data_IF_550807765106
#
_entry.id   IF_550807765106
#
_cell.length_a   1.000
_cell.length_b   1.000
_cell.length_c   1.000
_cell.angle_alpha   90.00
_cell.angle_beta   90.00
_cell.angle_gamma   90.00
#
_symmetry.space_group_name_H-M   'P 1'
#
loop_
_entity.id
_entity.type
_entity.pdbx_description
1 polymer ?
#
# COMPACT_ATOMS: atom_id res chain seq x y z
N UNK A 1 -25.66 5.35 11.92
CA UNK A 1 -25.57 3.82 11.71
C UNK A 1 -24.19 3.15 10.77
N UNK A 2 -23.34 2.45 11.28
CA UNK A 2 -22.04 2.11 11.25
C UNK A 2 -21.68 2.27 9.82
N UNK A 3 -20.57 2.73 9.22
CA UNK A 3 -20.23 3.17 8.35
C UNK A 3 -18.93 1.33 7.75
N UNK A 4 -19.31 0.55 8.63
CA UNK A 4 -18.54 -0.49 8.99
C UNK A 4 -19.22 -1.64 7.83
N UNK A 5 -20.72 -1.38 7.70
CA UNK A 5 -21.36 -2.56 7.09
C UNK A 5 -21.43 -2.20 5.74
N UNK A 6 -21.51 -1.02 5.23
CA UNK A 6 -20.92 -0.99 3.64
C UNK A 6 -19.90 -1.63 2.78
N UNK A 7 -18.37 -1.97 3.81
CA UNK A 7 -17.49 -2.25 3.48
C UNK A 7 -17.68 -4.09 3.41
N UNK A 8 -18.47 -4.69 4.30
CA UNK A 8 -18.87 -6.41 4.02
C UNK A 8 -19.37 -6.59 2.50
N UNK A 9 -19.87 -5.39 2.02
CA UNK A 9 -21.06 -5.67 0.65
C UNK A 9 -19.95 -5.52 -0.60
N UNK A 10 -19.07 -4.81 -0.61
CA UNK A 10 -17.96 -4.26 -1.51
C UNK A 10 -17.12 -5.59 -1.99
N UNK A 11 -16.87 -6.76 -1.06
CA UNK A 11 -15.76 -7.14 -1.20
C UNK A 11 -16.20 -8.67 -1.76
N UNK A 12 -17.02 -8.59 -2.14
CA UNK A 12 -17.68 -10.12 -2.45
C UNK A 12 -17.63 -10.37 -4.02
N UNK A 13 -16.65 -9.60 -4.97
CA UNK A 13 -17.11 -9.92 -6.54
C UNK A 13 -15.65 -9.12 -6.90
N UNK A 14 -14.50 -10.94 -6.95
CA UNK A 14 -13.30 -10.62 -7.33
C UNK A 14 -13.50 -10.61 -8.81
N UNK A 15 -12.68 -9.59 -9.42
CA UNK A 15 -12.26 -9.28 -10.89
C UNK A 15 -11.55 -8.47 -10.94
N UNK A 16 -10.91 -7.91 -11.84
CA UNK A 16 -9.85 -6.57 -11.92
C UNK A 16 -10.96 -5.22 -11.72
N UNK A 17 -10.00 -4.78 -11.08
CA UNK A 17 -10.61 -3.23 -10.50
C UNK A 17 -10.69 -2.32 -12.08
N UNK A 18 -11.92 -2.32 -12.79
CA UNK A 18 -12.30 -1.40 -13.38
C UNK A 18 -12.81 0.21 -12.90
N UNK A 19 -11.86 0.96 -12.92
CA UNK A 19 -11.40 1.91 -12.41
C UNK A 19 -12.81 3.04 -12.83
N UNK A 20 -13.44 2.52 -13.77
CA UNK A 20 -14.58 2.76 -14.39
C UNK A 20 -15.79 2.23 -13.58
N UNK A 21 -15.87 1.45 -12.73
CA UNK A 21 -17.03 0.70 -12.50
C UNK A 21 -16.95 1.16 -10.81
N UNK A 22 -15.67 1.27 -10.59
CA UNK A 22 -15.69 1.73 -8.45
C UNK A 22 -15.93 3.41 -8.57
N UNK A 23 -15.56 4.18 -9.62
CA UNK A 23 -15.72 5.44 -9.64
C UNK A 23 -17.76 6.12 -9.66
N UNK A 24 -18.04 4.96 -10.21
CA UNK A 24 -19.55 5.18 -10.73
C UNK A 24 -20.11 5.01 -9.64
N UNK A 25 -19.54 3.96 -8.82
CA UNK A 25 -20.61 3.21 -7.33
C UNK A 25 -20.12 4.06 -6.44
N UNK A 26 -18.93 4.21 -6.05
CA UNK A 26 -18.67 5.63 -5.24
C UNK A 26 -19.80 7.13 -5.32
N UNK A 27 -19.30 7.53 -6.32
CA UNK A 27 -20.02 8.73 -6.79
C UNK A 27 -21.41 8.59 -6.39
N UNK A 28 -22.17 7.43 -6.55
CA UNK A 28 -23.01 7.10 -6.50
C UNK A 28 -23.83 7.10 -5.02
N UNK A 29 -23.20 6.23 -4.63
CA UNK A 29 -23.33 6.02 -3.15
C UNK A 29 -22.84 7.19 -2.14
N UNK A 30 -22.04 8.30 -2.23
CA UNK A 30 -21.89 9.32 -1.54
C UNK A 30 -23.07 10.83 -1.84
N UNK A 31 -23.50 10.11 -3.24
CA UNK A 31 -24.48 11.17 -3.32
C UNK A 31 -26.34 10.38 -2.88
N UNK A 32 -26.19 9.24 -2.46
CA UNK A 32 -27.15 8.79 -1.62
C UNK A 32 -27.16 8.99 -0.26
N UNK A 33 -25.82 8.75 0.47
CA UNK A 33 -25.48 9.10 1.54
C UNK A 33 -26.18 10.39 1.96
N UNK A 34 -25.33 11.41 1.27
CA UNK A 34 -25.44 12.97 1.36
C UNK A 34 -27.48 13.44 1.18
N UNK A 35 -28.49 12.17 1.15
CA UNK A 35 -29.49 11.98 0.72
C UNK A 35 -29.98 13.18 -0.01
N UNK A 36 -29.44 14.05 -0.74
CA UNK A 36 -29.24 14.10 -2.40
C UNK A 36 -30.14 13.75 -3.86
N UNK A 37 -31.08 14.56 -4.57
CA UNK A 37 -31.51 13.97 -5.31
C UNK A 37 -30.08 14.08 -6.80
N UNK A 38 -30.32 13.20 -7.90
CA UNK A 38 -29.20 13.65 -9.06
C UNK A 38 -29.09 14.80 -9.39
N UNK A 39 -30.81 15.35 -9.36
CA UNK A 39 -30.69 17.16 -9.86
C UNK A 39 -30.10 18.38 -9.10
N UNK A 40 -30.26 17.62 -7.61
CA UNK A 40 -29.39 18.57 -6.79
C UNK A 40 -28.10 18.32 -6.64
N UNK A 41 -27.62 17.60 -7.29
CA UNK A 41 -26.08 17.11 -7.18
C UNK A 41 -25.86 17.19 -8.04
N UNK A 42 -26.28 17.61 -9.43
CA UNK A 42 -25.69 17.99 -11.00
C UNK A 42 -25.30 19.19 -10.80
N UNK A 43 -27.06 19.98 -10.21
CA UNK A 43 -26.52 21.69 -10.25
C UNK A 43 -25.55 22.17 -9.29
N UNK A 44 -25.28 21.74 -7.81
CA UNK A 44 -23.95 22.24 -7.29
C UNK A 44 -22.17 21.37 -7.84
N UNK A 45 -22.36 20.53 -8.43
CA UNK A 45 -21.42 20.01 -9.43
C UNK A 45 -20.92 20.64 -10.71
N UNK A 46 -22.10 21.99 -11.25
CA UNK A 46 -22.08 22.64 -12.57
C UNK A 46 -22.10 21.76 -13.85
N UNK A 47 -22.71 19.96 -13.73
CA UNK A 47 -23.15 19.90 -15.18
C UNK A 47 -24.49 19.06 -14.95
N UNK A 48 -25.02 19.21 -16.50
CA UNK A 48 -26.14 18.40 -16.41
C UNK A 48 -26.25 16.84 -15.53
N UNK A 49 -27.77 16.83 -15.33
CA UNK A 49 -28.53 16.06 -14.18
C UNK A 49 -28.13 14.61 -15.34
N UNK A 50 -28.57 15.20 -17.07
CA UNK A 50 -27.89 13.49 -17.88
C UNK A 50 -26.41 13.27 -17.92
N UNK A 51 -25.74 14.03 -17.72
CA UNK A 51 -24.45 14.03 -17.70
C UNK A 51 -24.01 13.12 -16.24
N UNK A 52 -23.98 13.58 -15.29
CA UNK A 52 -24.35 12.76 -13.96
C UNK A 52 -24.91 11.50 -14.21
N UNK A 53 -25.87 11.46 -14.43
CA UNK A 53 -26.65 9.92 -14.34
C UNK A 53 -25.85 8.88 -15.32
N UNK A 54 -24.60 9.97 -16.51
CA UNK A 54 -23.65 9.61 -16.68
C UNK A 54 -22.49 8.60 -16.49
N UNK A 55 -22.11 9.33 -15.40
CA UNK A 55 -21.12 9.31 -14.46
C UNK A 55 -21.41 8.12 -13.95
N UNK A 56 -22.52 8.51 -12.73
CA UNK A 56 -23.03 7.24 -11.85
C UNK A 56 -23.29 5.72 -12.30
N UNK A 57 -23.53 5.97 -13.88
CA UNK A 57 -23.88 4.52 -14.47
C UNK A 57 -22.31 4.09 -15.22
N UNK A 58 -21.56 4.70 -15.16
CA UNK A 58 -19.99 4.32 -15.63
C UNK A 58 -20.91 4.26 -17.23
N UNK A 59 -21.39 4.99 -18.11
CA UNK A 59 -21.71 5.41 -19.47
C UNK A 59 -20.65 5.90 -19.80
N UNK A 60 -20.06 6.96 -19.18
CA UNK A 60 -19.18 8.46 -19.69
C UNK A 60 -17.88 8.14 -18.82
N UNK A 61 -16.82 8.71 -18.90
CA UNK A 61 -15.63 9.20 -18.10
C UNK A 61 -15.53 10.41 -17.67
N UNK A 62 -15.55 10.81 -16.93
CA UNK A 62 -15.21 12.26 -16.14
C UNK A 62 -14.14 13.07 -16.69
N UNK A 63 -14.01 14.28 -16.72
CA UNK A 63 -12.84 14.68 -16.60
C UNK A 63 -11.96 15.36 -15.26
N UNK A 64 -10.80 15.46 -15.27
CA UNK A 64 -10.20 15.74 -14.19
C UNK A 64 -10.68 17.14 -12.87
N UNK A 65 -11.27 17.83 -13.66
CA UNK A 65 -11.77 19.21 -13.18
C UNK A 65 -13.09 18.67 -12.52
N UNK A 66 -14.28 17.84 -13.24
CA UNK A 66 -15.40 17.23 -12.42
C UNK A 66 -15.01 16.57 -11.11
N UNK A 67 -13.84 15.70 -11.47
CA UNK A 67 -13.16 14.70 -10.39
C UNK A 67 -13.19 15.62 -8.80
N UNK A 68 -12.38 16.63 -9.59
CA UNK A 68 -12.05 18.01 -7.95
C UNK A 68 -13.09 17.95 -7.47
N UNK A 69 -13.70 18.60 -8.47
CA UNK A 69 -14.70 19.33 -7.81
C UNK A 69 -15.79 18.12 -6.79
N UNK A 70 -15.94 16.85 -7.61
CA UNK A 70 -16.59 16.58 -6.90
C UNK A 70 -16.07 15.41 -5.10
N UNK A 71 -14.48 15.45 -5.42
CA UNK A 71 -14.00 15.27 -4.10
C UNK A 71 -14.49 16.46 -3.00
N UNK A 72 -13.80 17.28 -3.52
CA UNK A 72 -14.26 19.08 -2.73
C UNK A 72 -16.10 18.98 -2.23
N UNK A 73 -16.92 18.38 -2.88
CA UNK A 73 -18.28 18.44 -2.61
C UNK A 73 -18.40 17.80 -1.61
N UNK A 74 -18.13 16.77 -2.36
CA UNK A 74 -18.15 14.96 -1.42
C UNK A 74 -17.92 14.89 -0.07
N UNK A 75 -16.23 16.07 -0.06
CA UNK A 75 -15.69 16.07 1.27
C UNK A 75 -15.04 14.78 1.48
N UNK A 76 -14.46 14.27 0.59
CA UNK A 76 -13.49 13.12 -0.03
C UNK A 76 -12.46 13.34 -1.03
N UNK A 77 -11.40 12.22 -0.71
CA UNK A 77 -10.04 12.46 -1.56
C UNK A 77 -10.87 11.86 -2.85
N UNK A 78 -10.11 12.72 -3.73
CA UNK A 78 -9.72 11.51 -5.35
C UNK A 78 -9.41 10.41 -5.26
N UNK A 79 -8.45 9.91 -4.56
CA UNK A 79 -8.32 8.18 -3.94
C UNK A 79 -9.58 7.27 -3.70
N UNK A 80 -10.15 8.02 -3.13
CA UNK A 80 -11.12 7.30 -2.11
C UNK A 80 -12.29 7.26 -3.37
N UNK A 81 -12.65 8.74 -4.22
CA UNK A 81 -13.79 8.43 -4.88
C UNK A 81 -13.22 7.59 -6.86
N UNK A 82 -12.32 7.42 -6.76
CA UNK A 82 -11.70 6.59 -7.63
C UNK A 82 -11.67 4.68 -6.86
N UNK A 83 -11.88 4.83 -6.25
CA UNK A 83 -12.23 3.22 -5.32
C UNK A 83 -10.05 2.98 -4.91
N UNK A 84 -9.38 3.89 -5.01
CA UNK A 84 -8.00 3.50 -4.68
C UNK A 84 -7.20 3.81 -3.29
N UNK A 85 -8.66 4.30 -2.54
CA UNK A 85 -8.68 4.28 -1.00
C UNK A 85 -9.83 3.58 -0.27
N UNK A 86 -9.20 3.30 0.60
CA UNK A 86 -10.97 2.91 1.63
C UNK A 86 -11.22 3.96 2.63
N UNK A 87 -10.29 5.19 2.73
CA UNK A 87 -10.33 6.10 3.53
C UNK A 87 -11.19 7.18 2.86
N UNK A 88 -12.20 7.97 3.28
CA UNK A 88 -12.84 8.58 2.83
C UNK A 88 -11.89 10.21 2.90
N UNK A 89 -11.23 10.46 3.92
CA UNK A 89 -10.60 11.51 4.04
C UNK A 89 -9.07 11.56 2.85
N UNK A 90 -9.05 10.33 2.69
CA UNK A 90 -8.00 10.08 1.60
C UNK A 90 -6.47 10.81 2.36
N UNK A 91 -5.94 9.79 3.27
CA UNK A 91 -4.41 9.88 3.37
C UNK A 91 -3.93 10.28 2.20
N UNK A 92 -4.22 10.62 1.15
CA UNK A 92 -3.37 10.83 0.23
C UNK A 92 -1.86 11.27 0.61
N UNK A 93 -0.97 10.18 0.54
CA UNK A 93 0.24 10.27 1.29
C UNK A 93 0.96 10.81 -0.33
N UNK A 94 1.21 12.17 -0.49
CA UNK A 94 1.85 12.88 -1.26
C UNK A 94 3.09 12.51 -1.28
N UNK A 95 4.05 12.73 -2.17
CA UNK A 95 5.39 12.27 -1.85
C UNK A 95 6.17 12.87 -0.75
N UNK A 96 5.30 14.50 -0.45
CA UNK A 96 6.23 14.96 0.60
C UNK A 96 5.54 14.50 2.18
N UNK A 97 4.45 13.84 2.25
CA UNK A 97 3.76 13.26 3.30
C UNK A 97 4.75 11.95 3.96
N UNK A 98 5.47 11.24 3.46
CA UNK A 98 5.85 9.91 3.45
C UNK A 98 7.26 10.74 4.20
N UNK A 99 7.64 11.18 5.73
CA UNK A 99 9.08 10.93 6.02
C UNK A 99 10.16 10.41 4.97
N UNK A 100 10.72 10.99 4.48
CA UNK A 100 12.02 10.53 3.99
C UNK A 100 13.15 9.76 5.27
N UNK A 101 13.20 8.40 4.68
CA UNK A 101 13.98 8.25 5.45
C UNK A 101 15.75 8.46 5.38
N UNK A 102 15.89 8.68 7.07
CA UNK A 102 17.17 9.62 6.65
C UNK A 102 17.86 10.49 5.76
N UNK A 103 18.38 11.75 5.57
CA UNK A 103 18.55 12.53 4.83
C UNK A 103 20.46 12.20 4.50
N UNK A 104 20.77 10.94 4.32
CA UNK A 104 22.16 10.41 4.63
C UNK A 104 22.05 10.26 2.63
N UNK A 105 22.52 11.20 2.37
CA UNK A 105 23.06 11.47 1.24
C UNK A 105 22.51 11.62 -0.09
N UNK A 106 23.02 13.13 -0.49
CA UNK A 106 22.43 13.33 -2.01
C UNK A 106 22.27 11.85 -2.95
N UNK A 107 22.83 10.63 -2.67
CA UNK A 107 22.65 9.45 -3.71
C UNK A 107 21.51 8.93 -4.24
N UNK A 108 19.65 9.66 -4.18
CA UNK A 108 18.87 8.90 -4.05
C UNK A 108 18.03 9.77 -4.66
N UNK A 109 18.37 10.43 -5.63
CA UNK A 109 17.71 11.39 -6.59
C UNK A 109 17.61 10.27 -7.90
N UNK A 110 15.99 9.97 -8.29
CA UNK A 110 15.84 9.62 -9.04
C UNK A 110 15.01 10.52 -10.13
N UNK A 111 15.88 10.84 -10.39
CA UNK A 111 15.90 12.02 -11.87
C UNK A 111 15.28 11.05 -12.76
N UNK A 112 14.42 11.06 -13.37
CA UNK A 112 13.75 10.63 -14.63
C UNK A 112 12.67 9.29 -14.43
N UNK A 113 12.83 9.08 -13.40
CA UNK A 113 12.19 7.69 -12.78
C UNK A 113 10.80 8.33 -12.76
N UNK A 114 9.40 7.54 -13.01
CA UNK A 114 7.98 7.89 -12.53
C UNK A 114 8.18 7.63 -11.52
N UNK A 115 6.61 8.50 -10.62
CA UNK A 115 6.14 8.40 -9.44
C UNK A 115 6.19 7.01 -8.86
N UNK A 116 5.87 6.37 -9.38
CA UNK A 116 5.77 4.54 -8.68
C UNK A 116 6.76 4.35 -7.92
N UNK A 117 8.06 4.38 -8.59
CA UNK A 117 9.37 3.51 -8.00
C UNK A 117 9.51 5.00 -6.22
N UNK A 118 9.05 5.66 -6.12
CA UNK A 118 9.41 6.72 -5.39
C UNK A 118 8.56 6.10 -4.54
N UNK A 119 7.25 6.09 -4.43
CA UNK A 119 6.65 6.35 -3.92
C UNK A 119 6.65 4.71 -3.44
N UNK A 120 6.86 3.30 -4.27
CA UNK A 120 6.83 1.77 -3.65
C UNK A 120 7.97 1.90 -2.38
N UNK A 121 9.17 2.60 -2.86
CA UNK A 121 10.13 2.66 -1.85
C UNK A 121 10.23 3.13 -0.55
N UNK A 122 8.99 4.77 -0.41
CA UNK A 122 8.80 5.15 0.33
C UNK A 122 7.53 4.03 1.79
N UNK A 123 6.53 3.22 0.74
CA UNK A 123 5.98 2.54 1.87
C UNK A 123 6.85 1.38 2.25
N UNK A 124 7.31 0.83 1.67
CA UNK A 124 8.79 -0.24 2.29
C UNK A 124 9.43 0.52 3.56
N UNK A 125 10.39 1.18 2.87
CA UNK A 125 10.97 1.68 3.75
C UNK A 125 10.32 2.61 5.34
N UNK A 126 9.16 2.98 5.08
CA UNK A 126 7.94 3.15 6.75
C UNK A 126 7.40 2.26 6.95
N UNK A 127 7.24 1.02 6.14
CA UNK A 127 6.67 -0.29 6.99
C UNK A 127 7.29 -0.89 7.70
N UNK A 128 8.71 -0.75 6.90
CA UNK A 128 10.28 -1.45 7.50
C UNK A 128 10.43 -0.72 8.96
N UNK A 129 10.23 0.73 9.14
CA UNK A 129 10.37 1.66 10.23
C UNK A 129 9.23 0.44 11.50
N UNK A 130 8.28 0.95 11.26
CA UNK A 130 6.68 -0.03 11.94
C UNK A 130 7.59 -1.62 12.45
N UNK A 131 7.78 -2.18 11.03
CA UNK A 131 8.27 -3.92 11.65
C UNK A 131 9.60 -4.08 12.81
N UNK A 132 10.46 -3.43 12.37
CA UNK A 132 11.61 -2.97 13.25
C UNK A 132 11.57 -2.65 14.78
N UNK A 133 10.27 -1.47 14.86
CA UNK A 133 9.98 -1.37 16.32
C UNK A 133 9.47 -2.32 16.69
N UNK A 134 8.47 -2.79 16.39
CA UNK A 134 8.06 -3.88 16.73
C UNK A 134 9.25 -5.55 17.22
N UNK A 135 9.94 -5.85 16.22
CA UNK A 135 11.05 -6.83 16.67
C UNK A 135 12.20 -6.48 18.11
N UNK A 136 12.35 -4.95 18.11
CA UNK A 136 12.89 -4.12 19.06
C UNK A 136 11.84 -4.57 20.00
N UNK A 137 10.79 -4.49 20.26
CA UNK A 137 9.74 -4.73 21.34
C UNK A 137 9.61 -6.07 21.90
N UNK A 138 9.39 -7.23 20.52
CA UNK A 138 9.27 -8.78 21.13
C UNK A 138 10.30 -9.13 22.05
N UNK A 139 11.66 -8.09 22.30
CA UNK A 139 12.95 -8.64 22.92
C UNK A 139 13.32 -9.98 22.43
N UNK A 140 12.91 -10.46 21.20
CA UNK A 140 13.93 -11.89 20.98
C UNK A 140 14.76 -11.27 19.92
N UNK A 141 16.21 -11.41 19.92
CA UNK A 141 17.31 -11.47 19.37
C UNK A 141 16.90 -12.45 18.08
N UNK A 142 16.78 -13.64 18.12
CA UNK A 142 16.62 -14.88 17.08
C UNK A 142 15.49 -14.48 16.35
N UNK A 143 14.00 -14.12 16.83
CA UNK A 143 13.36 -13.27 15.97
C UNK A 143 13.50 -12.62 14.94
N UNK A 144 14.38 -11.55 15.50
CA UNK A 144 14.89 -9.93 14.81
C UNK A 144 16.15 -10.53 13.89
N UNK A 145 16.87 -11.49 14.17
CA UNK A 145 18.01 -11.96 13.36
C UNK A 145 17.07 -13.43 12.02
N UNK A 146 16.07 -13.71 12.89
CA UNK A 146 15.62 -14.19 11.19
C UNK A 146 14.56 -13.36 10.06
N UNK A 147 14.10 -12.22 10.77
CA UNK A 147 13.01 -12.01 10.44
C UNK A 147 14.18 -10.72 9.26
N UNK A 148 15.07 -10.27 10.21
CA UNK A 148 16.11 -9.01 9.26
C UNK A 148 16.66 -10.55 8.17
N UNK A 149 17.22 -11.61 8.38
CA UNK A 149 17.71 -12.69 7.24
C UNK A 149 16.96 -12.89 6.15
N UNK A 150 15.52 -12.62 6.28
CA UNK A 150 14.43 -13.17 5.30
C UNK A 150 14.87 -11.17 4.18
N UNK A 151 14.48 -10.29 4.77
CA UNK A 151 14.17 -9.54 4.03
C UNK A 151 16.15 -9.09 3.09
N UNK A 152 16.88 -9.52 3.85
CA UNK A 152 18.56 -9.16 3.66
C UNK A 152 18.46 -10.11 2.29
N UNK A 153 17.79 -11.48 2.30
CA UNK A 153 17.84 -12.54 0.88
C UNK A 153 16.96 -12.45 0.23
N UNK A 154 15.61 -11.16 0.52
CA UNK A 154 14.79 -10.93 -0.70
C UNK A 154 15.47 -9.29 -1.25
N UNK A 155 16.14 -8.81 -0.77
CA UNK A 155 17.30 -7.83 -1.01
C UNK A 155 18.06 -8.21 -2.09
N UNK A 156 19.27 -9.31 -1.63
CA UNK A 156 19.90 -10.01 -2.66
C UNK A 156 19.72 -10.43 -3.44
N UNK A 157 18.41 -11.08 -3.44
CA UNK A 157 17.58 -11.64 -4.60
C UNK A 157 17.41 -10.86 -5.86
N UNK A 158 16.41 -9.90 -5.50
CA UNK A 158 15.81 -8.89 -6.35
C UNK A 158 17.08 -7.94 -7.27
N UNK A 159 18.21 -7.14 -6.22
CA UNK A 159 19.07 -6.92 -6.95
C UNK A 159 19.76 -7.60 -7.59
N UNK A 160 20.21 -9.29 -7.53
CA UNK A 160 21.13 -9.82 -8.18
C UNK A 160 20.39 -9.65 -9.44
N UNK A 161 18.75 -9.98 -9.71
CA UNK A 161 18.32 -10.34 -10.98
C UNK A 161 18.57 -9.29 -11.36
N UNK A 162 18.01 -8.02 -11.03
CA UNK A 162 18.32 -6.45 -11.52
C UNK A 162 19.94 -6.10 -12.38
N UNK A 163 20.62 -6.95 -11.30
CA UNK A 163 22.21 -6.14 -11.83
C UNK A 163 22.65 -7.50 -13.13
N UNK A 164 21.53 -8.08 -13.00
CA UNK A 164 21.73 -9.35 -13.99
C UNK A 164 21.62 -9.09 -15.84
N UNK A 165 20.89 -8.02 -15.48
CA UNK A 165 19.94 -7.75 -16.61
C UNK A 165 21.01 -6.89 -17.13
N UNK A 166 22.02 -6.12 -17.26
CA UNK A 166 23.08 -5.50 -17.97
C UNK A 166 24.14 -6.42 -18.39
N UNK A 167 24.19 -7.14 -19.61
CA UNK A 167 25.35 -7.47 -20.09
C UNK A 167 27.23 -6.72 -19.01
N UNK A 168 26.89 -5.77 -19.31
CA UNK A 168 27.72 -4.53 -18.88
C UNK A 168 28.50 -5.38 -17.51
N UNK A 169 27.36 -5.49 -16.87
CA UNK A 169 27.91 -5.87 -15.18
C UNK A 169 28.59 -6.82 -14.83
N UNK A 170 29.66 -6.61 -14.16
CA UNK A 170 30.87 -8.17 -13.94
C UNK A 170 30.07 -8.58 -12.45
N UNK A 171 30.06 -9.87 -12.53
CA UNK A 171 29.08 -11.11 -12.11
C UNK A 171 30.35 -11.19 -11.03
N UNK A 172 31.56 -11.16 -11.20
CA UNK A 172 32.01 -11.40 -9.61
C UNK A 172 32.65 -9.99 -8.44
N UNK A 173 31.38 -9.24 -9.47
CA UNK A 173 30.86 -8.88 -7.66
C UNK A 173 29.90 -9.47 -6.73
N UNK A 174 29.75 -10.87 -7.08
CA UNK A 174 28.93 -11.87 -6.50
C UNK A 174 29.94 -13.10 -5.87
N UNK A 175 30.25 -13.42 -4.81
CA UNK A 175 31.00 -14.48 -4.70
C UNK A 175 30.29 -15.77 -4.28
N UNK A 176 28.48 -15.98 -4.80
CA UNK A 176 27.74 -16.91 -5.11
C UNK A 176 27.77 -17.23 -6.59
N UNK A 177 28.58 -18.22 -7.46
CA UNK A 177 28.25 -18.36 -8.65
C UNK A 177 26.49 -18.05 -9.18
N UNK A 178 26.44 -18.07 -10.11
CA UNK A 178 25.25 -17.46 -10.85
C UNK A 178 24.35 -18.96 -11.08
N UNK A 179 24.75 -20.07 -11.22
CA UNK A 179 24.14 -21.52 -11.20
C UNK A 179 23.92 -21.80 -9.70
N UNK A 180 22.48 -21.58 -9.61
CA UNK A 180 22.04 -21.89 -8.16
C UNK A 180 21.69 -21.01 -7.03
N UNK A 181 22.50 -19.41 -7.36
CA UNK A 181 22.48 -18.30 -6.66
C UNK A 181 20.96 -18.03 -6.20
N UNK A 182 20.04 -17.62 -7.16
CA UNK A 182 18.82 -17.88 -6.73
C UNK A 182 17.84 -18.48 -5.61
N UNK A 183 17.85 -20.00 -6.32
CA UNK A 183 17.83 -21.10 -5.30
C UNK A 183 18.35 -21.09 -3.86
N UNK A 184 19.57 -21.08 -3.68
CA UNK A 184 20.05 -20.84 -2.80
C UNK A 184 19.75 -19.52 -1.76
N UNK A 185 19.18 -18.80 -2.64
CA UNK A 185 18.62 -17.63 -2.01
C UNK A 185 17.26 -17.34 -0.87
N UNK A 186 16.66 -18.45 -2.11
CA UNK A 186 14.96 -18.64 -1.91
C UNK A 186 14.95 -19.58 -0.71
N UNK A 187 15.97 -20.92 -0.94
CA UNK A 187 16.23 -21.53 0.54
C UNK A 187 16.63 -20.90 1.76
N UNK A 188 17.02 -20.01 1.57
CA UNK A 188 17.93 -19.41 2.77
C UNK A 188 16.90 -18.31 3.62
N UNK A 189 15.93 -17.99 2.41
CA UNK A 189 14.89 -17.29 3.10
C UNK A 189 13.97 -17.88 3.53
N UNK A 190 13.22 -19.55 2.69
CA UNK A 190 12.26 -20.12 4.01
C UNK A 190 12.96 -20.82 4.87
N UNK A 191 13.92 -20.94 5.30
CA UNK A 191 14.94 -21.20 6.73
C UNK A 191 14.78 -20.13 7.46
N UNK A 192 14.99 -18.67 6.77
CA UNK A 192 14.23 -17.78 8.29
C UNK A 192 12.85 -17.92 8.67
N UNK A 193 12.42 -17.59 7.14
CA UNK A 193 10.67 -17.50 7.77
C UNK A 193 10.41 -18.91 8.61
N UNK A 194 10.76 -20.29 8.65
CA UNK A 194 10.38 -21.41 9.25
C UNK A 194 10.82 -21.32 10.38
N UNK A 195 12.02 -21.11 10.96
CA UNK A 195 12.84 -20.77 12.25
C UNK A 195 11.99 -19.54 13.11
N UNK A 196 11.44 -18.09 12.16
CA UNK A 196 10.55 -16.81 13.00
C UNK A 196 9.51 -17.82 13.23
N UNK A 197 8.74 -18.73 12.13
CA UNK A 197 7.49 -19.55 12.68
C UNK A 197 7.36 -20.02 13.86
N UNK A 198 8.88 -21.05 13.91
CA UNK A 198 8.95 -21.73 15.34
C UNK A 198 9.10 -21.07 16.55
N UNK A 199 9.18 -19.48 16.69
CA UNK A 199 9.18 -18.78 17.87
C UNK A 199 7.96 -18.46 18.71
N UNK A 200 6.98 -19.23 17.41
CA UNK A 200 5.67 -19.37 17.71
C UNK A 200 4.99 -19.25 19.20
N UNK A 201 4.48 -18.71 20.19
CA UNK A 201 4.65 -19.47 21.74
C UNK A 201 5.73 -19.34 22.69
N UNK A 202 7.22 -18.85 22.19
CA UNK A 202 8.52 -19.05 23.08
C UNK A 202 8.13 -18.03 23.87
N UNK A 203 8.70 -18.18 25.06
CA UNK A 203 8.78 -17.27 26.15
C UNK A 203 9.97 -16.39 25.61
N UNK A 204 10.72 -16.36 25.06
CA UNK A 204 11.91 -15.33 24.20
C UNK A 204 11.56 -14.01 23.40
N UNK A 205 9.88 -14.52 22.91
CA UNK A 205 9.19 -13.52 22.69
C UNK A 205 8.09 -12.91 23.79
N UNK A 206 8.12 -11.41 23.48
CA UNK A 206 7.48 -10.87 24.60
C UNK A 206 6.05 -10.71 23.84
N UNK A 207 5.39 -11.72 23.48
CA UNK A 207 4.16 -11.29 22.93
C UNK A 207 3.11 -9.75 23.51
N UNK A 208 3.06 -9.65 24.27
CA UNK A 208 2.45 -8.67 24.95
C UNK A 208 2.64 -7.31 24.27
N UNK A 209 4.13 -7.38 24.00
CA UNK A 209 4.58 -6.27 23.79
C UNK A 209 4.80 -5.94 21.85
N UNK A 210 4.54 -6.89 21.19
CA UNK A 210 3.88 -6.91 20.52
C UNK A 210 2.40 -6.38 19.28
N UNK A 211 1.58 -6.82 20.75
CA UNK A 211 0.24 -6.91 20.47
C UNK A 211 0.11 -5.67 19.95
N UNK A 212 -0.87 -5.84 18.51
CA UNK A 212 -1.54 -4.55 17.94
C UNK A 212 -2.90 -4.46 17.47
N UNK A 213 -3.28 -3.28 17.28
CA UNK A 213 -4.82 -3.21 16.19
C UNK A 213 -4.43 -2.24 15.32
N UNK A 214 -4.92 -2.17 14.24
CA UNK A 214 -5.40 -1.08 13.49
C UNK A 214 -5.35 0.29 13.81
N UNK A 215 -6.31 1.37 15.47
CA UNK A 215 -6.18 1.89 16.07
C UNK A 215 -4.73 2.21 16.80
N UNK A 216 -4.35 1.22 17.79
CA UNK A 216 -3.10 1.38 18.49
C UNK A 216 -1.64 1.76 17.49
N UNK A 217 -1.70 1.02 15.85
CA UNK A 217 -0.67 1.11 15.25
C UNK A 217 -0.89 2.52 13.96
N UNK A 218 -2.20 3.38 14.23
CA UNK A 218 -2.39 4.26 13.86
C UNK A 218 -1.97 5.56 15.00
N UNK A 219 -2.07 5.31 15.89
CA UNK A 219 -2.09 6.16 17.39
C UNK A 219 -0.79 6.29 17.49
N UNK A 220 0.11 4.90 17.42
CA UNK A 220 1.72 4.71 18.26
C UNK A 220 2.66 5.31 16.91
N UNK A 221 1.93 4.76 15.42
CA UNK A 221 3.07 5.29 14.61
C UNK A 221 2.08 6.20 12.79
N UNK A 222 1.65 7.38 13.89
CA UNK A 222 1.02 8.25 12.69
C UNK A 222 1.40 8.40 11.49
N UNK A 223 3.06 8.63 11.17
CA UNK A 223 3.46 9.24 10.21
C UNK A 223 3.86 8.23 8.95
N UNK A 224 3.88 6.50 9.70
CA UNK A 224 4.39 5.47 9.34
C UNK A 224 2.85 4.04 9.11
N UNK A 225 1.93 4.19 9.87
CA UNK A 225 1.17 3.36 9.65
C UNK A 225 -0.07 3.21 8.39
N UNK A 226 -0.35 4.38 7.96
CA UNK A 226 -0.88 4.44 6.41
C UNK A 226 -0.05 3.94 5.47
N UNK A 227 1.35 4.12 5.50
CA UNK A 227 2.24 3.46 4.36
C UNK A 227 1.98 2.09 4.65
N UNK A 228 2.25 1.29 5.59
CA UNK A 228 2.27 -0.33 6.53
C UNK A 228 0.51 -0.77 5.12
N UNK A 229 -0.01 -0.03 6.10
CA UNK A 229 -1.86 -0.34 5.01
C UNK A 229 -1.36 -0.17 4.10
N UNK A 230 -1.04 0.55 3.23
CA UNK A 230 -1.19 0.56 1.67
C UNK A 230 -0.49 -0.53 1.08
N UNK A 231 0.90 -0.43 1.97
CA UNK A 231 1.60 -1.98 1.64
C UNK A 231 0.84 -3.36 1.57
N UNK A 232 0.45 -3.43 2.77
CA UNK A 232 -0.28 -4.87 2.86
C UNK A 232 -1.55 -5.05 1.74
N UNK A 233 -2.29 -3.78 1.86
CA UNK A 233 -3.35 -3.92 0.74
C UNK A 233 -3.05 -3.80 -0.65
N UNK A 234 -1.96 -3.89 -1.20
CA UNK A 234 -1.66 -3.32 -2.86
C UNK A 234 -0.72 -4.67 -2.81
N UNK A 235 -0.23 -5.81 -1.67
CA UNK A 235 0.72 -7.51 -1.36
C UNK A 235 -0.72 -7.98 -1.86
N UNK A 236 -1.82 -8.19 -0.95
CA UNK A 236 -3.02 -8.49 -0.88
C UNK A 236 -3.66 -8.38 -2.71
N UNK A 237 -4.25 -7.24 -2.49
CA UNK A 237 -4.54 -7.41 -4.12
C UNK A 237 -3.66 -7.84 -5.19
N UNK A 238 -2.19 -8.31 -5.27
CA UNK A 238 -1.65 -8.69 -6.14
C UNK A 238 -1.58 -9.90 -5.96
N UNK A 239 -1.74 -10.84 -4.85
CA UNK A 239 -2.05 -12.09 -4.78
C UNK A 239 -3.24 -12.95 -4.48
N UNK A 240 -4.53 -12.39 -4.90
CA UNK A 240 -6.14 -12.49 -5.18
C UNK A 240 -6.06 -12.96 -6.70
N UNK A 241 -4.30 -12.25 -7.77
CA UNK A 241 -4.70 -12.25 -8.76
C UNK A 241 -3.99 -13.45 -9.42
#
# INVERSE_FOLDING_TARGET
MNKFIIYKQLSKKGGFCNMKSDFSRVLSLLRKEKGISQKEAAAQLGVSQALLSHYEKGIRECGLDFLIRAADFYGVSADYLLGRSADPEGMTLTVEDIPEPDAAGKENTFSGAGVLPVINKKLIANSLNVLFDLLAKSGSKELTKHVSGYLMGAVYRMFRIVYSMSPKNNMNTFSVPNAGALESADAYMKNCEAKAKKLDGDSSVKTDNISVSYESLSRTYPLFASSLFSLIKNCEDNMEK
#
